data_IF_079325102692
#
_entry.id   IF_079325102692
#
_cell.length_a   1.000
_cell.length_b   1.000
_cell.length_c   1.000
_cell.angle_alpha   90.00
_cell.angle_beta   90.00
_cell.angle_gamma   90.00
#
_symmetry.space_group_name_H-M   'P 1'
#
loop_
_entity.id
_entity.type
_entity.pdbx_description
1 polymer ?
#
# COMPACT_ATOMS: atom_id res chain seq x y z
N UNK A 1 12.81 -2.27 0.95
CA UNK A 1 11.56 -2.43 0.30
C UNK A 1 11.69 -0.91 -0.33
N UNK A 2 10.95 -0.61 -1.36
CA UNK A 2 9.99 0.88 -1.67
C UNK A 2 8.89 0.27 -1.94
N UNK A 3 7.87 1.57 -2.07
CA UNK A 3 6.50 1.30 -2.35
C UNK A 3 5.79 2.77 -2.91
N UNK A 4 4.50 2.94 -4.04
CA UNK A 4 4.09 3.78 -4.18
C UNK A 4 2.57 3.43 -4.39
N UNK A 5 1.95 4.66 -4.03
CA UNK A 5 0.40 4.71 -4.25
C UNK A 5 0.10 5.49 -5.06
N UNK A 6 -0.92 5.27 -6.00
CA UNK A 6 -1.58 6.13 -6.82
C UNK A 6 -3.23 5.80 -6.95
N UNK A 7 -3.85 7.38 -6.52
CA UNK A 7 -5.11 7.13 -6.79
C UNK A 7 -5.68 6.92 -7.78
N UNK A 8 -6.62 6.08 -8.42
CA UNK A 8 -7.41 6.19 -9.74
C UNK A 8 -8.06 7.62 -9.87
N UNK A 9 -8.53 7.45 -11.21
CA UNK A 9 -9.54 9.03 -11.43
C UNK A 9 -11.00 8.74 -10.61
N UNK A 10 -11.91 7.74 -10.22
CA UNK A 10 -12.58 8.07 -9.73
C UNK A 10 -12.35 8.17 -7.68
N UNK A 11 -11.07 7.89 -7.27
CA UNK A 11 -10.93 8.66 -5.87
C UNK A 11 -10.95 7.25 -5.17
N UNK A 12 -11.95 6.11 -5.36
CA UNK A 12 -12.11 5.32 -4.66
C UNK A 12 -11.41 3.73 -4.91
N UNK A 13 -10.40 3.53 -5.61
CA UNK A 13 -9.41 3.01 -5.61
C UNK A 13 -7.78 3.50 -5.92
N UNK A 14 -7.38 2.39 -5.51
CA UNK A 14 -5.54 2.93 -5.34
C UNK A 14 -5.41 1.72 -6.02
N UNK A 15 -4.28 2.21 -6.24
CA UNK A 15 -3.08 1.08 -7.22
C UNK A 15 -1.83 1.11 -6.20
N UNK A 16 -2.01 0.59 -5.97
CA UNK A 16 -0.56 0.14 -5.05
C UNK A 16 0.61 -0.59 -5.81
N UNK A 17 2.02 -0.35 -6.09
CA UNK A 17 3.05 -0.69 -6.24
C UNK A 17 4.16 -1.02 -5.61
N UNK A 18 4.59 -2.06 -5.25
CA UNK A 18 5.47 -2.65 -3.93
C UNK A 18 6.56 -3.10 -4.70
N UNK A 19 7.47 -2.85 -4.34
CA UNK A 19 9.23 -3.51 -4.72
C UNK A 19 9.65 -3.61 -3.37
N UNK A 20 9.90 -5.17 -3.59
CA UNK A 20 10.48 -6.08 -2.44
C UNK A 20 12.40 -6.26 -2.69
N UNK A 21 12.89 -6.20 -1.67
CA UNK A 21 14.56 -6.59 -1.82
C UNK A 21 14.26 -8.14 -1.63
N UNK A 22 15.15 -8.68 -2.52
CA UNK A 22 15.63 -9.95 -2.85
C UNK A 22 15.54 -10.46 -1.36
N UNK A 23 14.88 -11.85 -1.05
CA UNK A 23 14.64 -12.57 -0.15
C UNK A 23 14.80 -13.91 -0.17
N UNK A 24 15.67 -14.51 0.54
CA UNK A 24 15.76 -16.27 1.22
C UNK A 24 14.61 -16.70 0.89
N UNK A 25 13.23 -16.61 1.62
CA UNK A 25 12.26 -17.36 1.66
C UNK A 25 11.20 -16.46 1.87
N UNK A 26 10.29 -16.77 1.10
CA UNK A 26 8.89 -15.83 1.27
C UNK A 26 8.35 -14.75 2.37
N UNK A 27 8.50 -13.44 1.97
CA UNK A 27 7.70 -12.90 3.14
C UNK A 27 6.14 -12.48 3.10
N UNK A 28 5.49 -12.39 4.30
CA UNK A 28 3.95 -12.14 4.43
C UNK A 28 4.29 -10.63 4.42
N UNK A 29 3.40 -9.80 3.42
CA UNK A 29 3.04 -8.40 3.30
C UNK A 29 1.74 -8.08 3.61
N UNK A 30 1.20 -7.54 4.97
CA UNK A 30 0.04 -6.64 5.10
C UNK A 30 0.67 -4.98 4.61
N UNK A 31 -0.46 -4.34 4.10
CA UNK A 31 -0.94 -2.75 3.80
C UNK A 31 -1.87 -2.22 4.71
N UNK A 32 -2.04 -1.49 5.46
CA UNK A 32 -3.26 -0.81 5.99
C UNK A 32 -2.54 0.75 5.33
N UNK A 33 -4.08 1.09 4.69
CA UNK A 33 -4.59 2.32 4.49
C UNK A 33 -5.49 2.82 5.14
N UNK A 34 -4.90 4.59 6.23
CA UNK A 34 -5.61 5.28 6.59
C UNK A 34 -5.74 6.38 6.05
N UNK A 35 -6.97 7.03 6.57
CA UNK A 35 -7.36 8.62 6.11
C UNK A 35 -6.66 9.72 7.24
N UNK A 36 -6.90 10.54 6.77
CA UNK A 36 -6.21 12.09 7.96
C UNK A 36 -6.06 11.94 9.48
N UNK A 37 -7.90 11.00 9.54
CA UNK A 37 -8.40 11.20 11.17
C UNK A 37 -7.53 9.88 11.48
N UNK A 38 -6.65 8.43 10.71
CA UNK A 38 -6.04 7.86 11.48
C UNK A 38 -7.11 6.65 11.30
N UNK A 39 -8.24 6.57 10.41
CA UNK A 39 -9.12 5.55 10.50
C UNK A 39 -8.94 4.92 9.31
N UNK A 40 -8.53 3.32 9.43
CA UNK A 40 -8.34 2.22 8.28
C UNK A 40 -9.83 2.65 7.50
N UNK A 41 -9.05 2.75 6.12
CA UNK A 41 -10.05 2.69 4.84
C UNK A 41 -9.84 1.52 3.92
N UNK A 42 -8.61 1.41 3.63
CA UNK A 42 -8.00 -0.03 3.22
C UNK A 42 -7.08 -1.02 3.67
N UNK A 43 -7.13 -2.42 3.84
CA UNK A 43 -6.31 -3.69 3.95
C UNK A 43 -6.31 -4.64 2.82
N UNK A 44 -5.15 -4.85 2.76
CA UNK A 44 -4.60 -5.71 2.15
C UNK A 44 -3.34 -6.71 3.02
N UNK A 45 -4.06 -7.73 2.91
CA UNK A 45 -2.68 -9.18 3.03
C UNK A 45 -2.27 -9.99 2.38
N UNK A 46 -1.12 -10.30 1.63
CA UNK A 46 -0.15 -11.53 1.22
C UNK A 46 0.51 -11.98 1.89
N UNK A 47 -0.04 -13.51 1.84
CA UNK A 47 0.82 -14.53 2.55
C UNK A 47 2.15 -14.74 1.48
N UNK A 48 2.88 -14.97 1.97
CA UNK A 48 4.31 -15.51 0.85
C UNK A 48 4.39 -15.24 -0.27
N UNK A 49 4.61 -13.98 -0.41
CA UNK A 49 4.94 -12.93 -1.66
C UNK A 49 5.87 -13.47 -2.80
N UNK A 50 5.66 -14.33 -3.86
CA UNK A 50 6.79 -14.40 -4.39
C UNK A 50 7.63 -13.51 -5.54
N UNK A 51 6.68 -12.72 -5.78
CA UNK A 51 7.20 -12.13 -6.79
C UNK A 51 7.73 -10.32 -6.31
N UNK A 52 8.92 -10.56 -6.44
CA UNK A 52 9.66 -9.03 -6.30
C UNK A 52 8.99 -7.58 -6.54
N UNK A 53 8.31 -7.66 -7.60
CA UNK A 53 7.69 -6.70 -8.08
C UNK A 53 6.30 -6.92 -8.18
N UNK A 54 5.03 -6.16 -7.31
CA UNK A 54 3.84 -6.59 -7.13
C UNK A 54 3.20 -5.28 -7.35
N UNK A 55 1.93 -5.63 -8.01
CA UNK A 55 0.90 -4.67 -7.49
C UNK A 55 -0.53 -4.81 -7.66
N UNK A 56 -1.29 -4.37 -7.05
CA UNK A 56 -2.55 -4.79 -6.35
C UNK A 56 -3.18 -3.37 -6.23
N UNK A 57 -4.58 -3.34 -6.54
CA UNK A 57 -6.04 -2.64 -6.90
C UNK A 57 -6.34 -2.38 -5.51
N UNK A 58 -6.21 -1.06 -4.38
CA UNK A 58 -7.63 -1.63 -3.35
C UNK A 58 -8.05 -0.27 -3.60
N UNK A 59 -9.38 -1.26 -2.89
CA UNK A 59 -10.59 -0.05 -2.65
C UNK A 59 -10.59 0.58 -1.45
N UNK A 60 -10.98 1.39 -1.55
CA UNK A 60 -11.50 2.76 -0.40
C UNK A 60 -13.05 2.08 0.28
N UNK A 61 -13.00 1.65 1.87
CA UNK A 61 -14.16 1.69 1.89
C UNK A 61 -15.05 2.77 2.50
N UNK A 62 -14.49 4.07 2.49
CA UNK A 62 -14.70 4.82 2.94
C UNK A 62 -15.24 6.16 1.77
N UNK A 63 -16.04 7.16 2.30
CA UNK A 63 -16.10 8.31 1.06
C UNK A 63 -14.68 8.44 0.67
N UNK A 64 -14.31 8.92 -0.59
CA UNK A 64 -12.86 9.39 -0.48
C UNK A 64 -13.14 11.04 -0.20
N UNK A 65 -11.91 11.47 0.56
CA UNK A 65 -11.48 12.78 0.67
C UNK A 65 -10.65 13.56 -0.42
N UNK A 66 -10.73 13.81 -1.15
CA UNK A 66 -10.07 14.63 -2.54
C UNK A 66 -8.43 15.32 -1.96
N UNK A 67 -7.71 15.11 -2.60
CA UNK A 67 -6.29 16.45 -1.83
C UNK A 67 -5.93 15.98 -0.77
N UNK A 68 -6.72 15.11 0.32
CA UNK A 68 -6.38 14.95 1.58
C UNK A 68 -5.02 14.03 1.70
N UNK A 69 -4.32 14.10 2.43
CA UNK A 69 -3.14 13.43 2.94
C UNK A 69 -3.32 12.15 3.64
N UNK A 70 -2.95 11.05 2.94
CA UNK A 70 -3.97 9.52 3.25
C UNK A 70 -2.12 9.10 3.38
N UNK A 71 -2.38 7.64 4.47
CA UNK A 71 -1.19 7.06 5.06
C UNK A 71 -1.30 5.51 4.46
N UNK A 72 -0.18 5.07 4.10
CA UNK A 72 -0.15 3.60 3.59
C UNK A 72 0.62 2.80 4.88
N UNK A 73 0.57 2.14 5.55
CA UNK A 73 1.15 1.17 6.67
C UNK A 73 1.84 -0.16 5.87
N UNK A 74 3.05 -0.27 5.98
CA UNK A 74 3.48 -1.21 5.13
C UNK A 74 4.22 -2.42 6.50
N UNK A 75 4.16 -3.18 6.59
CA UNK A 75 4.65 -4.88 7.03
C UNK A 75 4.83 -5.42 6.82
N UNK A 76 6.39 -5.91 6.69
CA UNK A 76 6.80 -7.32 5.99
C UNK A 76 7.16 -8.37 7.46
N UNK A 77 6.89 -9.11 7.13
CA UNK A 77 6.75 -10.67 7.99
C UNK A 77 7.58 -11.76 7.20
N UNK A 78 8.28 -12.79 8.04
CA UNK A 78 8.32 -13.69 8.15
C UNK A 78 7.78 -14.63 9.44
N UNK A 79 7.03 -15.72 9.39
CA UNK A 79 6.41 -15.81 10.53
C UNK A 79 6.37 -14.74 11.35
N UNK A 80 6.95 -14.97 12.99
CA UNK A 80 6.62 -13.98 13.85
C UNK A 80 8.55 -12.79 13.86
N UNK A 81 8.47 -12.97 12.73
CA UNK A 81 9.88 -12.28 12.67
C UNK A 81 9.46 -10.43 11.77
N UNK A 82 9.39 -9.35 12.41
CA UNK A 82 9.18 -8.29 11.53
C UNK A 82 10.76 -8.65 10.25
N UNK A 83 10.39 -8.14 9.35
CA UNK A 83 11.71 -7.73 8.48
C UNK A 83 11.70 -6.12 8.08
N UNK A 84 10.82 -5.64 7.80
CA UNK A 84 10.42 -4.24 7.56
C UNK A 84 8.94 -3.85 8.02
N UNK A 85 9.00 -2.28 8.11
CA UNK A 85 8.24 -1.68 8.21
C UNK A 85 8.16 -0.06 8.05
N UNK A 86 7.79 0.26 7.20
CA UNK A 86 7.56 1.98 6.50
C UNK A 86 5.63 2.24 6.53
N UNK A 87 6.01 3.62 6.55
CA UNK A 87 4.85 3.89 6.58
C UNK A 87 5.20 5.60 4.88
N UNK A 88 4.12 5.22 4.39
CA UNK A 88 4.62 6.61 3.20
C UNK A 88 3.03 7.10 3.40
N UNK A 89 3.67 8.81 3.10
CA UNK A 89 1.80 9.51 2.92
C UNK A 89 1.87 9.49 1.14
N UNK A 90 0.61 9.79 0.89
CA UNK A 90 0.34 10.32 -0.50
C UNK A 90 -0.64 11.05 -0.61
N UNK A 91 -1.09 11.98 -1.25
CA UNK A 91 -2.25 12.79 -1.74
C UNK A 91 -3.50 11.68 -2.33
N UNK A 92 -4.91 12.09 -1.96
CA UNK A 92 -5.78 11.47 -2.91
C UNK A 92 -5.90 12.40 -3.68
N UNK A 93 -4.97 12.35 -4.57
CA UNK A 93 -5.24 12.96 -6.11
C UNK A 93 -4.81 12.11 -7.01
N UNK A 94 -5.89 11.78 -8.33
CA UNK A 94 -5.16 11.14 -9.59
C UNK A 94 -4.10 12.16 -10.07
N UNK A 95 -2.76 11.68 -10.57
CA UNK A 95 -1.86 12.01 -11.50
C UNK A 95 -1.42 11.19 -12.01
N UNK A 96 -1.40 11.50 -13.38
CA UNK A 96 -1.20 10.64 -14.41
C UNK A 96 0.36 9.60 -14.28
N UNK A 97 0.42 8.87 -13.86
CA UNK A 97 1.77 8.10 -13.85
C UNK A 97 2.74 8.14 -14.82
N UNK A 98 4.09 8.98 -15.20
CA UNK A 98 4.70 9.06 -15.67
C UNK A 98 5.47 7.94 -15.92
N UNK A 99 4.85 7.63 -17.84
CA UNK A 99 5.48 6.48 -18.16
C UNK A 99 7.54 6.16 -18.14
#
# INVERSE_FOLDING_TARGET
MAAVVYPYPDLGRLWLRVALSAFAEYPNLDVIITDPAGNQVATLSVIEVREQEVAYTLHLRQAPQPAAIYQAHFLLTRGDVTLHRSTIDFPLAFVEPAS
#
